data_IF_699998988244
#
_entry.id   IF_699998988244
#
_cell.length_a   1.000
_cell.length_b   1.000
_cell.length_c   1.000
_cell.angle_alpha   90.00
_cell.angle_beta   90.00
_cell.angle_gamma   90.00
#
_symmetry.space_group_name_H-M   'P 1'
#
loop_
_entity.id
_entity.type
_entity.pdbx_description
1 polymer ?
#
# COMPACT_ATOMS: atom_id res chain seq x y z
N UNK A 1 -44.26 -22.61 33.27
CA UNK A 1 -43.90 -22.38 34.66
C UNK A 1 -42.41 -23.16 34.84
N UNK A 2 -41.62 -22.43 35.25
CA UNK A 2 -40.72 -22.80 36.66
C UNK A 2 -39.45 -21.71 35.92
N UNK A 3 -39.17 -21.13 36.37
CA UNK A 3 -37.86 -19.89 37.43
C UNK A 3 -37.15 -20.84 37.90
N UNK A 4 -35.49 -20.92 37.19
CA UNK A 4 -34.53 -21.24 38.24
C UNK A 4 -33.50 -20.16 38.11
N UNK A 5 -33.40 -19.12 39.02
CA UNK A 5 -32.23 -18.20 39.48
C UNK A 5 -31.13 -18.93 40.00
N UNK A 6 -30.17 -18.20 40.20
CA UNK A 6 -29.08 -18.35 40.87
C UNK A 6 -28.07 -17.97 40.25
N UNK A 7 -28.01 -16.92 41.62
CA UNK A 7 -27.09 -15.87 42.36
C UNK A 7 -25.09 -16.29 42.25
N UNK A 8 -25.09 -15.09 42.26
CA UNK A 8 -23.45 -14.49 42.40
C UNK A 8 -22.49 -15.25 43.12
N UNK A 9 -21.63 -15.13 42.78
CA UNK A 9 -20.04 -14.93 43.20
C UNK A 9 -19.07 -14.16 43.16
N UNK A 10 -19.21 -13.13 43.70
CA UNK A 10 -17.90 -11.93 43.41
C UNK A 10 -16.61 -12.46 43.80
N UNK A 11 -15.62 -12.72 43.64
CA UNK A 11 -14.22 -12.91 43.54
C UNK A 11 -13.47 -11.67 43.13
N UNK A 12 -12.93 -10.39 43.64
CA UNK A 12 -11.75 -9.12 43.20
C UNK A 12 -10.63 -10.40 44.45
N UNK A 13 -9.63 -10.42 42.94
CA UNK A 13 -8.17 -10.47 43.53
C UNK A 13 -7.55 -9.14 42.71
N UNK A 14 -7.00 -8.22 43.79
CA UNK A 14 -6.22 -7.21 43.35
C UNK A 14 -5.09 -7.74 43.28
N UNK A 15 -4.40 -6.95 42.10
CA UNK A 15 -2.50 -8.08 42.38
C UNK A 15 -1.91 -6.73 41.91
N UNK A 16 -1.24 -6.41 43.32
CA UNK A 16 -0.45 -5.18 42.94
C UNK A 16 1.09 -5.61 42.20
N UNK A 17 1.50 -4.57 41.58
CA UNK A 17 2.87 -4.41 40.97
C UNK A 17 3.87 -4.00 41.76
N UNK A 18 4.96 -5.32 41.31
CA UNK A 18 6.29 -5.01 42.27
C UNK A 18 6.90 -3.80 41.77
N UNK A 19 7.41 -3.60 42.67
CA UNK A 19 8.52 -2.25 43.09
C UNK A 19 9.82 -2.52 42.60
N UNK A 20 10.55 -1.52 41.68
CA UNK A 20 11.72 -1.80 41.20
C UNK A 20 12.28 -1.11 42.02
N UNK A 21 13.57 -1.72 42.24
CA UNK A 21 14.84 -1.53 43.07
C UNK A 21 15.90 -0.92 42.06
N UNK A 22 15.84 0.54 42.62
CA UNK A 22 17.12 0.64 42.39
C UNK A 22 18.85 0.30 42.95
N UNK A 23 19.74 -0.08 41.89
CA UNK A 23 20.97 0.43 43.11
C UNK A 23 22.11 1.20 42.66
N UNK A 24 22.29 1.61 43.83
CA UNK A 24 23.07 2.50 44.39
C UNK A 24 24.14 3.05 43.49
N UNK A 25 24.06 4.58 43.94
CA UNK A 25 25.10 5.42 43.92
C UNK A 25 26.28 5.20 44.36
N UNK A 26 27.60 4.68 43.70
CA UNK A 26 29.02 5.14 44.32
C UNK A 26 29.78 6.40 43.76
N UNK A 27 30.37 7.19 45.02
CA UNK A 27 31.09 8.26 44.95
C UNK A 27 32.44 8.31 44.56
N UNK A 28 32.46 9.70 43.82
CA UNK A 28 33.95 10.20 43.65
C UNK A 28 35.41 10.02 44.45
N UNK A 29 36.21 10.08 43.95
CA UNK A 29 37.10 11.31 44.63
C UNK A 29 37.91 12.18 43.45
N UNK A 30 38.04 13.50 44.44
CA UNK A 30 38.08 14.32 43.95
C UNK A 30 39.61 14.64 43.58
N UNK A 31 40.06 15.77 43.02
CA UNK A 31 41.68 16.71 43.17
C UNK A 31 42.55 15.80 42.41
N UNK A 32 43.35 16.66 41.59
CA UNK A 32 44.03 17.39 41.57
C UNK A 32 44.73 18.52 40.40
N UNK A 33 45.05 20.06 41.07
CA UNK A 33 45.49 21.01 40.47
C UNK A 33 46.72 20.72 40.06
N UNK A 34 46.81 21.47 39.24
CA UNK A 34 48.11 21.72 38.50
C UNK A 34 48.26 23.24 37.69
N UNK A 35 48.80 24.71 38.26
CA UNK A 35 48.81 25.75 38.01
C UNK A 35 49.72 25.61 36.71
N UNK A 36 49.30 27.19 35.84
CA UNK A 36 50.95 27.66 35.60
C UNK A 36 51.02 27.10 33.73
N UNK A 37 50.71 28.23 32.69
CA UNK A 37 51.54 28.99 32.16
C UNK A 37 50.55 30.42 31.37
N UNK A 38 51.29 31.12 31.88
CA UNK A 38 50.78 32.70 31.14
C UNK A 38 51.85 32.23 29.76
N UNK A 39 51.49 32.34 28.67
CA UNK A 39 52.28 33.09 27.30
C UNK A 39 51.04 33.47 26.77
N UNK A 40 51.16 34.77 26.95
CA UNK A 40 51.12 35.84 25.15
C UNK A 40 50.49 35.77 24.05
N UNK A 41 49.27 36.16 24.16
CA UNK A 41 48.62 36.65 22.67
C UNK A 41 49.71 37.14 21.66
N UNK A 42 49.62 36.75 20.78
CA UNK A 42 49.81 37.43 19.46
C UNK A 42 47.81 38.18 18.93
N UNK A 43 48.29 38.91 18.65
CA UNK A 43 47.14 40.21 17.87
C UNK A 43 47.14 39.32 16.69
N UNK A 44 45.65 38.25 16.33
CA UNK A 44 45.56 37.93 15.20
C UNK A 44 44.12 38.62 14.71
N UNK A 45 44.22 38.88 13.59
CA UNK A 45 43.29 39.54 12.78
C UNK A 45 41.47 38.54 13.54
N UNK A 46 41.10 39.59 13.63
CA UNK A 46 39.12 38.85 13.48
C UNK A 46 38.82 38.73 12.00
N UNK A 47 39.36 37.31 11.50
CA UNK A 47 38.54 37.04 10.54
C UNK A 47 37.34 36.91 10.74
N UNK A 48 36.28 37.14 10.32
CA UNK A 48 34.77 37.13 10.73
C UNK A 48 34.44 35.60 9.96
N UNK A 49 34.24 34.78 10.54
CA UNK A 49 33.95 33.53 10.25
C UNK A 49 33.01 33.68 8.93
N UNK A 50 33.38 34.03 8.05
CA UNK A 50 32.48 34.26 6.57
C UNK A 50 31.50 32.64 6.71
N UNK A 51 29.95 32.87 6.98
CA UNK A 51 29.47 31.83 7.21
C UNK A 51 29.82 31.11 5.54
N UNK A 52 29.97 30.06 5.06
CA UNK A 52 29.74 29.46 4.29
C UNK A 52 28.68 29.65 3.72
N UNK A 53 28.53 30.53 2.72
CA UNK A 53 27.46 30.22 2.07
C UNK A 53 27.05 29.04 1.54
N UNK A 54 26.20 28.06 2.44
CA UNK A 54 25.89 26.80 1.93
C UNK A 54 25.12 27.34 0.58
N UNK A 55 25.63 27.18 -0.56
CA UNK A 55 25.50 26.90 -1.50
C UNK A 55 24.59 25.92 -1.72
N UNK A 56 22.93 26.44 -1.24
CA UNK A 56 21.98 24.75 -1.36
C UNK A 56 22.44 23.98 -2.79
N UNK A 57 23.24 23.73 -3.14
CA UNK A 57 23.63 22.88 -4.24
C UNK A 57 23.44 21.24 -3.59
N UNK A 58 22.14 21.38 -3.12
CA UNK A 58 21.96 19.86 -3.61
C UNK A 58 20.89 19.63 -2.54
N UNK A 59 19.60 20.22 -2.68
CA UNK A 59 18.21 20.30 -2.44
C UNK A 59 17.22 19.98 -4.12
N UNK A 60 18.84 19.97 -4.87
CA UNK A 60 17.27 19.26 -6.36
C UNK A 60 16.94 18.05 -5.62
N UNK A 61 16.42 17.99 -4.68
CA UNK A 61 15.81 16.54 -4.32
C UNK A 61 14.87 16.17 -5.30
N UNK A 62 15.36 14.96 -6.21
CA UNK A 62 15.17 14.62 -7.70
C UNK A 62 13.79 14.20 -7.51
N UNK A 63 12.68 15.08 -8.48
CA UNK A 63 11.52 15.48 -7.25
C UNK A 63 11.36 13.65 -8.60
N UNK A 64 11.01 12.55 -7.68
CA UNK A 64 10.73 11.28 -7.81
C UNK A 64 9.28 11.36 -8.30
N UNK A 65 9.47 11.49 -9.59
CA UNK A 65 7.79 11.02 -10.19
C UNK A 65 7.28 10.31 -9.74
N UNK A 66 5.61 10.24 -9.47
CA UNK A 66 4.82 9.61 -8.81
C UNK A 66 5.06 8.30 -9.14
N UNK A 67 5.29 7.90 -10.71
CA UNK A 67 4.84 7.25 -11.74
C UNK A 67 6.12 6.21 -11.29
N UNK A 68 7.22 6.82 -10.76
CA UNK A 68 9.15 6.22 -10.81
C UNK A 68 9.29 5.87 -9.28
N UNK A 69 7.91 6.00 -8.05
CA UNK A 69 8.29 5.64 -6.81
C UNK A 69 7.91 4.16 -6.80
N UNK A 70 9.17 3.44 -6.14
CA UNK A 70 9.64 1.77 -6.44
C UNK A 70 8.53 1.84 -4.70
N UNK A 71 8.69 2.87 -3.69
CA UNK A 71 8.16 1.78 -2.52
C UNK A 71 6.65 2.79 -2.34
N UNK A 72 5.92 1.55 -2.12
CA UNK A 72 3.97 1.65 -1.85
C UNK A 72 3.95 2.39 -0.36
N UNK A 73 3.14 3.39 -0.63
CA UNK A 73 2.46 4.43 0.02
C UNK A 73 0.81 4.47 0.16
N UNK A 74 0.54 4.49 1.47
CA UNK A 74 -1.07 4.09 1.43
C UNK A 74 -1.42 6.00 1.57
N UNK A 75 -0.61 6.51 2.00
CA UNK A 75 -1.20 8.04 1.73
C UNK A 75 -1.13 8.32 0.51
N UNK A 76 -1.73 9.57 0.46
CA UNK A 76 -2.14 10.17 -1.13
C UNK A 76 -0.76 11.06 -1.20
N UNK A 77 -0.36 10.82 -2.59
CA UNK A 77 0.69 11.68 -3.22
C UNK A 77 0.18 12.77 -4.25
N UNK A 78 0.89 14.01 -3.94
CA UNK A 78 0.21 15.19 -4.63
C UNK A 78 0.97 14.86 -5.88
N UNK A 79 0.12 15.35 -7.01
CA UNK A 79 -0.18 15.27 -8.27
C UNK A 79 0.15 16.72 -8.64
N UNK A 80 1.38 16.93 -9.40
CA UNK A 80 1.91 18.17 -9.66
C UNK A 80 1.28 18.07 -11.79
N UNK A 81 0.72 19.16 -11.88
CA UNK A 81 -0.31 19.04 -13.26
C UNK A 81 0.86 20.43 -14.04
N UNK A 82 1.16 19.71 -15.08
CA UNK A 82 2.18 20.44 -15.86
C UNK A 82 1.45 21.49 -16.46
N UNK A 83 -0.27 21.50 -16.79
CA UNK A 83 -0.31 22.60 -17.70
C UNK A 83 0.16 22.06 -19.44
N UNK A 84 0.54 21.32 -19.61
CA UNK A 84 1.26 20.89 -21.22
C UNK A 84 2.48 21.44 -21.00
N UNK A 85 3.00 22.07 -20.33
CA UNK A 85 4.49 22.83 -20.44
C UNK A 85 5.50 21.59 -20.09
N UNK A 86 6.62 21.18 -20.51
CA UNK A 86 7.80 20.46 -20.16
C UNK A 86 8.72 21.42 -18.95
N UNK A 87 9.57 20.50 -19.03
CA UNK A 87 10.36 21.05 -17.78
C UNK A 87 11.36 22.44 -17.57
N UNK A 88 11.27 22.79 -19.02
CA UNK A 88 11.47 24.70 -19.41
C UNK A 88 10.99 25.32 -18.99
N UNK A 89 9.37 25.22 -18.49
CA UNK A 89 8.24 26.14 -18.96
C UNK A 89 7.55 26.06 -19.84
N UNK A 90 8.14 25.99 -21.13
CA UNK A 90 7.55 25.84 -22.18
C UNK A 90 6.32 25.38 -22.92
N UNK A 91 4.66 25.56 -23.51
CA UNK A 91 4.02 24.74 -23.51
C UNK A 91 4.22 23.89 -25.19
N UNK A 92 4.33 22.72 -24.72
CA UNK A 92 4.12 21.87 -25.70
C UNK A 92 3.37 21.44 -25.89
N UNK A 93 1.79 21.31 -25.56
CA UNK A 93 0.43 20.91 -25.99
C UNK A 93 -0.34 21.84 -25.47
N UNK A 94 -0.82 22.26 -26.40
CA UNK A 94 -2.11 23.23 -26.02
C UNK A 94 -3.01 22.64 -25.65
N UNK A 95 -4.28 24.07 -25.37
CA UNK A 95 -5.43 23.34 -24.98
C UNK A 95 -5.39 22.65 -23.25
N UNK A 96 -4.22 22.12 -22.73
CA UNK A 96 -4.37 21.26 -21.73
C UNK A 96 -4.05 22.36 -20.45
N UNK A 97 -5.14 22.70 -19.71
CA UNK A 97 -4.91 23.67 -18.40
C UNK A 97 -4.85 22.99 -17.30
N UNK A 98 -4.62 23.29 -16.22
CA UNK A 98 -4.15 23.03 -14.96
C UNK A 98 -5.24 21.89 -14.27
N UNK A 99 -6.40 22.40 -14.30
CA UNK A 99 -7.42 22.15 -14.32
C UNK A 99 -7.35 21.65 -12.25
N UNK A 100 -8.81 21.36 -11.58
CA UNK A 100 -8.73 20.90 -10.47
C UNK A 100 -7.33 19.83 -9.72
N UNK A 101 -6.79 20.72 -8.32
CA UNK A 101 -5.97 20.01 -7.64
C UNK A 101 -6.24 18.17 -7.51
N UNK A 102 -5.47 17.37 -7.62
CA UNK A 102 -5.81 16.26 -7.41
C UNK A 102 -5.09 15.34 -6.46
N UNK A 103 -5.05 14.32 -5.74
CA UNK A 103 -4.04 13.62 -4.90
C UNK A 103 -4.22 12.53 -5.74
N UNK A 104 -2.91 11.92 -5.95
CA UNK A 104 -2.73 10.59 -6.96
C UNK A 104 -2.62 9.56 -5.52
N UNK A 105 -3.41 8.36 -5.08
CA UNK A 105 -3.64 7.13 -4.50
C UNK A 105 -3.37 6.04 -5.57
N UNK A 106 -1.76 5.41 -4.73
CA UNK A 106 -1.13 4.18 -5.39
C UNK A 106 -1.96 3.16 -5.09
N UNK A 107 -2.68 2.33 -6.29
CA UNK A 107 -3.46 0.86 -6.19
C UNK A 107 -2.19 -0.06 -6.81
N UNK A 108 -2.48 -0.99 -5.68
CA UNK A 108 -1.73 -2.29 -5.82
C UNK A 108 -2.89 -3.03 -6.85
N UNK A 109 -1.99 -3.36 -7.92
CA UNK A 109 -2.96 -4.20 -8.81
C UNK A 109 -2.40 -5.69 -9.02
N UNK A 110 -1.36 -6.67 -8.02
CA UNK A 110 -0.93 -7.77 -7.32
C UNK A 110 -2.03 -7.87 -6.38
N UNK A 111 -3.00 -8.83 -6.19
CA UNK A 111 -3.91 -9.00 -5.67
C UNK A 111 -2.87 -9.94 -4.86
N UNK A 112 -2.27 -11.33 -5.33
CA UNK A 112 -1.61 -12.06 -4.24
C UNK A 112 -0.26 -11.69 -4.19
N UNK A 113 -0.25 -11.15 -2.99
CA UNK A 113 1.12 -11.13 -2.21
C UNK A 113 1.35 -11.55 -1.06
N UNK A 114 1.41 -12.53 -0.76
CA UNK A 114 1.57 -13.13 0.74
C UNK A 114 3.00 -12.27 1.51
N UNK A 115 2.21 -11.90 2.47
CA UNK A 115 3.22 -10.98 3.44
C UNK A 115 4.47 -12.05 3.60
N UNK A 116 3.80 -13.30 4.01
CA UNK A 116 5.39 -14.70 4.64
C UNK A 116 5.48 -15.43 3.14
N UNK A 117 6.65 -15.17 2.44
CA UNK A 117 6.74 -16.13 1.95
C UNK A 117 6.86 -17.28 2.03
N UNK A 118 7.37 -18.14 3.59
CA UNK A 118 6.93 -19.10 3.92
C UNK A 118 5.16 -19.93 4.10
N UNK A 119 4.90 -19.04 3.43
CA UNK A 119 3.32 -19.35 3.61
C UNK A 119 2.66 -18.97 2.19
N UNK A 120 2.91 -19.93 0.97
CA UNK A 120 1.68 -19.74 -0.42
C UNK A 120 0.79 -19.93 -0.18
N UNK A 121 -0.04 -20.54 0.88
CA UNK A 121 -1.56 -20.42 1.19
C UNK A 121 -2.57 -19.06 0.33
N UNK A 122 -3.59 -19.49 0.38
CA UNK A 122 -4.71 -18.60 0.38
C UNK A 122 -4.53 -17.26 1.26
N UNK A 123 -4.91 -16.16 1.37
CA UNK A 123 -5.03 -15.17 2.28
C UNK A 123 -6.48 -14.36 2.37
N UNK A 124 -7.02 -13.99 3.45
CA UNK A 124 -7.98 -13.19 3.78
C UNK A 124 -7.70 -11.74 4.14
N UNK A 125 -8.32 -10.83 3.46
CA UNK A 125 -7.91 -9.54 3.68
C UNK A 125 -9.37 -8.74 4.11
N UNK A 126 -9.49 -7.66 4.84
CA UNK A 126 -10.88 -6.81 5.16
C UNK A 126 -10.66 -5.77 4.97
N UNK A 127 -11.86 -5.29 4.57
CA UNK A 127 -12.02 -3.96 3.77
C UNK A 127 -12.58 -3.29 4.77
N UNK A 128 -11.57 -1.90 5.31
CA UNK A 128 -11.90 -1.08 6.16
C UNK A 128 -12.58 0.01 5.59
N UNK A 129 -12.49 0.39 4.31
CA UNK A 129 -13.84 1.23 3.64
C UNK A 129 -13.64 1.77 2.44
N UNK A 130 -14.20 1.83 1.75
CA UNK A 130 -14.15 2.07 0.12
C UNK A 130 -14.23 4.10 0.06
N UNK A 131 -13.50 4.87 -1.02
CA UNK A 131 -13.85 5.89 -0.97
C UNK A 131 -13.60 6.26 -2.75
N UNK A 132 -14.07 7.45 -2.98
CA UNK A 132 -14.24 7.85 -4.08
C UNK A 132 -12.13 7.85 -4.37
N UNK A 133 -11.59 8.05 -5.83
CA UNK A 133 -10.37 8.67 -6.06
C UNK A 133 -10.82 9.04 -7.52
N UNK A 134 -10.49 10.86 -7.03
CA UNK A 134 -10.05 11.53 -8.79
C UNK A 134 -9.67 11.26 -9.61
N UNK A 135 -8.38 9.98 -9.85
CA UNK A 135 -7.88 9.62 -10.77
C UNK A 135 -8.08 8.43 -11.68
N UNK A 136 -9.48 8.16 -11.20
CA UNK A 136 -9.93 6.77 -11.95
C UNK A 136 -11.13 7.08 -12.29
N UNK A 137 -12.09 5.90 -12.47
CA UNK A 137 -13.58 6.00 -12.58
C UNK A 137 -14.13 5.02 -11.75
N UNK A 138 -13.50 4.09 -11.11
CA UNK A 138 -13.66 3.10 -10.70
C UNK A 138 -13.02 4.06 -9.01
N UNK A 139 -14.42 2.96 -8.09
CA UNK A 139 -13.83 3.84 -6.48
C UNK A 139 -13.01 2.50 -5.98
N UNK A 140 -12.25 2.96 -4.77
CA UNK A 140 -11.47 2.42 -4.34
C UNK A 140 -11.65 2.13 -2.94
N UNK A 141 -10.87 0.41 -2.71
CA UNK A 141 -10.83 -0.20 -1.39
C UNK A 141 -9.66 -0.31 -0.71
N UNK A 142 -9.79 0.25 0.70
CA UNK A 142 -8.53 0.39 1.61
C UNK A 142 -9.10 -1.78 2.37
N UNK A 143 -7.93 -1.94 1.97
CA UNK A 143 -7.77 -3.23 3.05
C UNK A 143 -6.91 -3.35 3.74
N UNK A 144 -7.00 -4.19 4.64
CA UNK A 144 -5.87 -4.89 5.66
C UNK A 144 -5.97 -6.18 5.71
N UNK A 145 -5.05 -7.17 5.21
CA UNK A 145 -4.30 -8.47 6.03
C UNK A 145 -3.15 -8.68 6.53
N UNK A 146 -2.93 -8.96 7.81
CA UNK A 146 -2.29 -8.91 8.74
C UNK A 146 -1.60 -7.12 9.34
N UNK A 147 -0.58 -7.16 9.11
CA UNK A 147 0.20 -6.00 9.19
C UNK A 147 -0.14 -5.06 8.12
N UNK A 148 -0.32 -5.70 6.78
CA UNK A 148 -0.89 -5.01 5.78
C UNK A 148 -2.03 -4.26 5.37
N UNK A 149 -1.43 -2.72 4.96
CA UNK A 149 -2.88 -1.85 4.57
C UNK A 149 -2.60 -1.59 2.51
N UNK A 150 -3.02 -2.31 1.95
CA UNK A 150 -3.68 -1.38 0.30
C UNK A 150 -4.68 -1.59 0.10
N UNK A 151 -4.23 0.06 -1.13
CA UNK A 151 -5.50 0.41 -1.53
C UNK A 151 -5.59 -0.84 -2.94
N UNK A 152 -7.15 -1.32 -3.14
CA UNK A 152 -7.26 -1.93 -4.46
C UNK A 152 -8.37 -1.22 -5.18
N UNK A 153 -9.19 -1.71 -6.31
CA UNK A 153 -9.91 -1.60 -6.70
C UNK A 153 -11.01 -1.79 -6.34
N UNK A 154 -12.15 -1.23 -6.02
CA UNK A 154 -13.31 -1.61 -5.62
C UNK A 154 -14.35 -2.05 -6.42
N UNK A 155 -15.11 -3.42 -6.35
CA UNK A 155 -16.55 -3.95 -6.95
C UNK A 155 -17.95 -3.29 -6.85
N UNK A 156 -18.66 -3.47 -7.44
CA UNK A 156 -19.99 -2.49 -6.64
C UNK A 156 -20.71 -2.83 -5.85
N UNK A 157 -20.84 -3.97 -5.42
CA UNK A 157 -21.16 -4.41 -3.89
C UNK A 157 -20.60 -3.87 -2.83
N UNK A 158 -18.80 -3.96 -2.94
CA UNK A 158 -18.15 -3.87 -1.97
C UNK A 158 -18.32 -3.45 -0.54
N UNK A 159 -18.76 -3.33 0.79
CA UNK A 159 -18.56 -2.99 1.60
C UNK A 159 -17.42 -2.92 2.58
N UNK A 160 -17.63 -1.35 3.59
CA UNK A 160 -16.63 -1.36 4.72
C UNK A 160 -16.88 -2.80 5.86
N UNK A 161 -16.27 -3.48 5.97
CA UNK A 161 -16.33 -5.01 7.26
C UNK A 161 -16.20 -6.07 6.27
N UNK A 162 -16.45 -6.71 4.51
CA UNK A 162 -15.98 -7.38 3.88
C UNK A 162 -15.16 -8.22 3.90
N UNK A 163 -15.21 -9.54 4.01
CA UNK A 163 -14.31 -9.90 4.07
C UNK A 163 -13.65 -10.81 2.43
N UNK A 164 -12.64 -10.51 1.97
CA UNK A 164 -11.81 -11.33 0.91
C UNK A 164 -11.09 -12.06 0.78
N UNK A 165 -11.24 -12.90 -0.39
CA UNK A 165 -10.28 -14.01 -0.04
C UNK A 165 -8.99 -13.93 -1.35
N UNK A 166 -7.83 -13.69 -1.44
CA UNK A 166 -7.04 -14.19 -2.29
C UNK A 166 -5.68 -15.49 -2.14
N UNK A 167 -6.39 -16.38 -3.18
CA UNK A 167 -5.86 -17.90 -3.52
C UNK A 167 -5.06 -17.43 -5.09
N UNK A 168 -3.64 -18.06 -4.71
CA UNK A 168 -3.29 -18.70 -5.65
C UNK A 168 -3.53 -20.12 -6.40
N UNK A 169 -4.50 -20.94 -5.54
CA UNK A 169 -4.23 -22.38 -5.75
C UNK A 169 -5.53 -22.38 -6.47
N UNK A 170 -4.97 -23.74 -7.59
CA UNK A 170 -6.00 -24.29 -8.59
C UNK A 170 -6.68 -25.96 -8.65
N UNK A 171 -7.60 -25.93 -7.34
CA UNK A 171 -8.15 -27.07 -7.46
C UNK A 171 -8.76 -28.10 -8.42
N UNK A 172 -8.62 -29.46 -8.18
CA UNK A 172 -9.78 -29.63 -8.98
C UNK A 172 -11.09 -29.47 -9.71
N UNK A 173 -11.59 -29.01 -8.53
CA UNK A 173 -13.02 -27.73 -8.38
C UNK A 173 -12.92 -26.94 -8.82
N UNK A 174 -13.72 -26.52 -9.92
CA UNK A 174 -13.91 -24.86 -10.11
C UNK A 174 -14.55 -24.14 -8.93
N UNK A 175 -13.69 -22.99 -8.36
CA UNK A 175 -14.37 -22.30 -6.88
C UNK A 175 -15.24 -21.36 -7.67
N UNK A 176 -16.92 -21.66 -6.39
CA UNK A 176 -17.81 -20.39 -6.66
C UNK A 176 -17.08 -19.13 -5.78
N UNK A 177 -16.15 -18.40 -6.46
CA UNK A 177 -15.77 -17.11 -6.27
C UNK A 177 -16.71 -16.12 -5.64
N UNK A 178 -16.49 -15.38 -4.17
CA UNK A 178 -17.72 -14.09 -4.10
C UNK A 178 -16.86 -12.93 -4.77
N UNK A 179 -17.68 -11.77 -5.07
CA UNK A 179 -17.75 -10.67 -5.15
C UNK A 179 -16.19 -9.77 -4.64
N UNK A 180 -15.25 -9.47 -4.95
CA UNK A 180 -13.87 -8.86 -4.51
C UNK A 180 -12.65 -9.89 -4.25
N UNK A 181 -13.39 -11.34 -4.57
CA UNK A 181 -12.15 -12.09 -4.31
C UNK A 181 -10.74 -12.09 -5.80
N UNK A 182 -10.04 -13.14 -5.26
CA UNK A 182 -9.07 -13.35 -6.09
C UNK A 182 -8.65 -14.16 -6.15
N UNK A 183 -8.68 -14.75 -7.98
CA UNK A 183 -8.33 -16.38 -7.73
C UNK A 183 -7.68 -16.13 -9.21
N UNK A 184 -6.67 -16.95 -9.49
CA UNK A 184 -6.37 -17.38 -10.75
C UNK A 184 -7.71 -18.36 -11.84
N UNK A 185 -6.88 -17.42 -12.95
CA UNK A 185 -8.74 -18.05 -13.96
C UNK A 185 -9.10 -19.29 -14.18
N UNK A 186 -7.78 -20.00 -13.58
CA UNK A 186 -7.87 -21.62 -14.11
C UNK A 186 -8.74 -22.30 -13.32
N UNK A 187 -9.01 -21.54 -11.58
CA UNK A 187 -9.84 -22.38 -10.65
C UNK A 187 -11.29 -21.44 -10.85
N UNK A 188 -12.10 -20.48 -11.87
CA UNK A 188 -13.16 -20.21 -11.98
C UNK A 188 -13.88 -20.79 -12.58
N UNK A 189 -14.76 -21.07 -12.34
CA UNK A 189 -15.80 -21.62 -13.94
C UNK A 189 -16.39 -20.91 -15.00
N UNK A 190 -16.15 -21.62 -16.08
CA UNK A 190 -16.55 -21.13 -17.17
C UNK A 190 -18.01 -20.15 -17.00
N UNK A 191 -18.27 -18.67 -17.63
CA UNK A 191 -18.90 -17.64 -17.66
C UNK A 191 -18.84 -16.96 -16.54
N UNK A 192 -18.00 -16.85 -15.68
CA UNK A 192 -17.93 -16.15 -14.65
C UNK A 192 -17.51 -14.45 -15.37
N UNK A 193 -18.09 -13.68 -14.24
CA UNK A 193 -17.85 -12.22 -14.78
C UNK A 193 -16.31 -12.42 -13.87
N UNK A 194 -15.26 -11.13 -14.42
CA UNK A 194 -14.23 -10.67 -14.26
C UNK A 194 -13.98 -9.55 -14.30
N UNK A 195 -13.28 -9.25 -13.88
CA UNK A 195 -12.39 -7.61 -13.41
C UNK A 195 -10.95 -8.19 -13.05
N UNK A 196 -10.29 -6.68 -13.03
CA UNK A 196 -8.95 -6.29 -12.51
C UNK A 196 -7.88 -7.59 -13.05
N UNK A 197 -7.84 -7.80 -14.65
CA UNK A 197 -7.55 -9.04 -15.14
C UNK A 197 -6.21 -8.90 -15.53
N UNK A 198 -4.98 -10.01 -15.36
CA UNK A 198 -3.35 -9.66 -15.55
C UNK A 198 -3.01 -10.44 -16.91
N UNK A 199 -2.53 -9.72 -17.90
CA UNK A 199 -1.96 -10.47 -19.21
C UNK A 199 -1.24 -11.30 -19.22
N UNK A 200 -0.19 -11.17 -17.77
CA UNK A 200 1.31 -12.23 -17.61
C UNK A 200 0.79 -12.60 -15.96
N UNK A 201 1.07 -13.19 -15.57
CA UNK A 201 1.08 -13.98 -14.26
C UNK A 201 2.26 -12.93 -13.34
N UNK A 202 1.87 -12.41 -12.12
CA UNK A 202 2.42 -11.93 -11.24
C UNK A 202 2.62 -10.32 -12.06
N UNK A 203 2.08 -10.00 -13.38
CA UNK A 203 2.89 -9.15 -13.43
C UNK A 203 1.23 -7.59 -12.79
N UNK A 204 0.47 -7.77 -12.54
CA UNK A 204 -0.36 -7.00 -12.26
C UNK A 204 -1.32 -6.93 -12.77
N UNK A 205 -3.00 -6.63 -12.51
CA UNK A 205 -4.01 -5.88 -13.25
C UNK A 205 -4.01 -5.21 -14.13
N UNK A 206 -4.02 -4.85 -15.63
CA UNK A 206 -3.76 -4.57 -16.30
C UNK A 206 -5.35 -3.90 -17.56
N UNK A 207 -5.64 -4.99 -17.60
CA UNK A 207 -7.24 -5.01 -18.44
C UNK A 207 -8.61 -4.97 -17.35
N UNK A 208 -9.52 -4.39 -17.58
CA UNK A 208 -10.78 -4.43 -16.93
C UNK A 208 -10.88 -3.69 -15.75
N UNK A 209 -10.29 -2.28 -15.65
CA UNK A 209 -9.91 -1.46 -14.64
C UNK A 209 -10.99 -0.27 -14.28
N UNK A 210 -11.54 -0.08 -15.59
CA UNK A 210 -12.89 1.05 -15.61
C UNK A 210 -13.79 0.63 -14.67
N UNK A 211 -14.77 1.42 -13.99
CA UNK A 211 -16.33 1.56 -13.53
C UNK A 211 -17.01 0.71 -14.29
N UNK A 212 -17.82 0.14 -14.08
CA UNK A 212 -19.01 -0.64 -15.12
C UNK A 212 -18.49 -1.46 -15.84
N UNK A 213 -17.15 -1.56 -15.80
CA UNK A 213 -16.69 -2.78 -16.59
C UNK A 213 -16.23 -4.51 -16.36
N UNK A 214 -16.84 -5.51 -17.34
CA UNK A 214 -16.28 -6.66 -16.78
C UNK A 214 -15.93 -7.22 -18.22
N UNK A 215 -15.36 -8.35 -17.87
CA UNK A 215 -15.21 -9.41 -18.90
C UNK A 215 -15.51 -10.99 -18.38
N UNK A 216 -15.86 -11.79 -19.67
CA UNK A 216 -16.41 -13.27 -19.52
C UNK A 216 -15.40 -14.14 -19.48
N UNK A 217 -15.29 -14.97 -18.73
CA UNK A 217 -14.73 -16.57 -18.76
C UNK A 217 -15.28 -16.98 -19.96
N UNK A 218 -14.65 -16.90 -21.05
CA UNK A 218 -15.48 -17.92 -22.25
C UNK A 218 -14.98 -19.63 -21.94
N UNK A 219 -14.09 -20.14 -22.22
CA UNK A 219 -13.30 -21.48 -22.42
C UNK A 219 -11.73 -21.19 -21.87
N UNK A 220 -11.54 -22.71 -21.19
CA UNK A 220 -10.20 -22.98 -21.09
C UNK A 220 -9.76 -24.13 -21.68
N UNK A 221 -8.52 -23.80 -22.73
CA UNK A 221 -8.10 -24.67 -23.08
C UNK A 221 -6.59 -24.87 -23.33
N UNK A 222 -5.85 -25.97 -23.13
CA UNK A 222 -4.48 -25.81 -23.20
C UNK A 222 -3.47 -25.27 -22.19
N UNK A 223 -3.89 -24.79 -21.13
CA UNK A 223 -3.17 -24.40 -20.12
C UNK A 223 -3.66 -22.79 -20.07
N UNK A 224 -4.30 -22.11 -21.14
CA UNK A 224 -4.67 -20.75 -21.69
C UNK A 224 -6.20 -20.89 -20.88
N UNK A 225 -6.80 -19.75 -20.67
CA UNK A 225 -7.93 -19.21 -20.68
C UNK A 225 -8.38 -18.14 -22.04
N UNK A 226 -9.43 -18.47 -22.86
CA UNK A 226 -9.92 -17.26 -23.45
C UNK A 226 -11.26 -16.32 -22.69
N UNK A 227 -11.21 -14.83 -22.52
CA UNK A 227 -11.66 -14.11 -21.95
C UNK A 227 -12.20 -13.06 -23.14
N UNK A 228 -13.44 -12.73 -22.61
CA UNK A 228 -13.96 -11.76 -23.46
C UNK A 228 -14.05 -10.35 -23.08
N UNK A 229 -13.20 -9.58 -23.58
CA UNK A 229 -12.77 -7.97 -22.77
C UNK A 229 -14.90 -7.48 -23.01
N UNK A 230 -14.71 -6.33 -22.47
CA UNK A 230 -15.92 -5.15 -22.79
C UNK A 230 -16.00 -5.23 -24.36
N UNK A 231 -14.67 -4.45 -24.94
CA UNK A 231 -14.96 -4.63 -26.38
C UNK A 231 -15.34 -5.49 -27.20
N UNK A 232 -15.76 -6.53 -26.67
CA UNK A 232 -16.54 -8.03 -27.15
C UNK A 232 -15.19 -8.40 -27.84
N UNK A 233 -14.21 -8.50 -27.68
CA UNK A 233 -12.64 -8.84 -28.46
C UNK A 233 -12.33 -9.96 -26.98
N UNK A 234 -11.97 -10.96 -28.25
CA UNK A 234 -10.91 -12.24 -27.31
C UNK A 234 -9.90 -11.90 -26.81
N UNK A 235 -9.31 -12.16 -25.42
CA UNK A 235 -7.93 -12.68 -25.83
C UNK A 235 -7.55 -13.65 -24.68
N UNK A 236 -6.80 -14.28 -25.15
CA UNK A 236 -5.73 -15.58 -24.69
C UNK A 236 -4.73 -15.23 -23.03
N UNK A 237 -5.15 -15.82 -22.42
CA UNK A 237 -4.30 -15.71 -20.86
C UNK A 237 -4.16 -16.69 -20.31
N UNK A 238 -2.54 -16.67 -20.03
CA UNK A 238 -2.20 -18.45 -19.06
C UNK A 238 -2.75 -18.22 -17.63
N UNK A 239 -3.50 -19.54 -17.68
CA UNK A 239 -4.43 -20.04 -16.65
C UNK A 239 -3.73 -19.87 -15.22
N UNK A 240 -2.48 -20.50 -15.55
CA UNK A 240 -1.45 -20.64 -14.02
C UNK A 240 -0.93 -19.20 -14.00
N UNK A 241 -0.28 -19.32 -12.47
CA UNK A 241 0.54 -18.60 -12.42
C UNK A 241 1.91 -19.40 -11.50
N UNK A 242 2.83 -19.41 -12.30
CA UNK A 242 3.85 -20.37 -11.56
C UNK A 242 4.80 -19.14 -10.65
#
# INVERSE_FOLDING_TARGET
MALWTLTRALGSLSLAPPAVTAPGTSLLPAAQVVSNALLQLPSALMLLPCRPILTSGALHAKFISWKSRTKYTIVPVKKRKSGGRDHTGRIRVHGIGGGHKQLYRMIDFLRFRPEQETKPGPFEEKVIRVRYDPCRSADIALVAGGSRKRWIIATENMQAGDIILNSNHIGRMAVAAREGDAHPLGALPVGTLINNVESEPGRGAQYIRAAGTCGVLLRKVNGTAIIQLPSKRQMQVCKYRY
#
